data_IF_808274176944
#
_entry.id   IF_808274176944
#
_cell.length_a   1.000
_cell.length_b   1.000
_cell.length_c   1.000
_cell.angle_alpha   90.00
_cell.angle_beta   90.00
_cell.angle_gamma   90.00
#
_symmetry.space_group_name_H-M   'P 1'
#
loop_
_entity.id
_entity.type
_entity.pdbx_description
1 polymer ?
#
# COMPACT_ATOMS: atom_id res chain seq x y z
N UNK A 1 -24.55 -2.00 11.36
CA UNK A 1 -23.81 -1.85 10.36
C UNK A 1 -22.72 -0.40 10.49
N UNK A 2 -21.67 -0.36 10.34
CA UNK A 2 -20.92 0.62 11.01
C UNK A 2 -20.93 1.37 9.55
N UNK A 3 -21.19 2.83 9.77
CA UNK A 3 -21.30 4.00 8.85
C UNK A 3 -20.01 4.34 8.54
N UNK A 4 -19.60 4.11 7.61
CA UNK A 4 -17.83 4.27 6.84
C UNK A 4 -18.16 5.60 6.71
N UNK A 5 -17.72 6.81 7.68
CA UNK A 5 -17.21 8.20 7.03
C UNK A 5 -16.07 8.11 5.71
N UNK A 6 -16.56 8.11 5.04
CA UNK A 6 -16.03 8.78 3.53
C UNK A 6 -14.52 9.54 4.02
N UNK A 7 -15.09 10.84 4.60
CA UNK A 7 -14.01 12.24 4.93
C UNK A 7 -12.80 11.32 5.50
N UNK A 8 -13.04 10.24 6.38
CA UNK A 8 -11.49 9.48 6.89
C UNK A 8 -10.71 9.03 6.27
N UNK A 9 -11.41 8.43 5.33
CA UNK A 9 -10.71 7.66 4.45
C UNK A 9 -9.65 8.10 3.43
N UNK A 10 -10.60 9.36 2.86
CA UNK A 10 -9.65 10.83 2.26
C UNK A 10 -8.76 11.64 2.95
N UNK A 11 -8.90 10.99 3.90
CA UNK A 11 -7.61 12.03 5.16
C UNK A 11 -6.46 11.49 5.15
N UNK A 12 -6.42 10.03 5.19
CA UNK A 12 -5.73 9.05 5.47
C UNK A 12 -4.88 8.92 3.83
N UNK A 13 -5.36 8.66 2.78
CA UNK A 13 -5.35 8.74 1.41
C UNK A 13 -4.51 9.56 0.93
N UNK A 14 -4.78 11.14 1.42
CA UNK A 14 -3.71 12.15 1.45
C UNK A 14 -2.76 12.25 1.98
N UNK A 15 -2.82 11.94 3.19
CA UNK A 15 -1.32 11.51 4.18
C UNK A 15 -0.47 10.43 3.51
N UNK A 16 -1.40 9.58 3.02
CA UNK A 16 -0.33 8.14 2.32
C UNK A 16 0.27 8.91 0.66
N UNK A 17 -0.39 9.70 0.00
CA UNK A 17 -0.06 10.37 -1.16
C UNK A 17 1.05 10.90 -0.85
N UNK A 18 0.94 11.85 0.19
CA UNK A 18 1.66 13.22 0.48
C UNK A 18 3.45 11.98 0.94
N UNK A 19 3.30 11.44 1.51
CA UNK A 19 4.17 10.63 1.94
C UNK A 19 5.05 9.67 1.05
N UNK A 20 4.26 9.41 0.09
CA UNK A 20 4.74 8.67 -1.25
C UNK A 20 5.69 9.58 -1.88
N UNK A 21 5.12 11.01 -2.54
CA UNK A 21 5.64 11.68 -3.51
C UNK A 21 6.80 12.22 -2.29
N UNK A 22 6.87 12.67 -1.08
CA UNK A 22 7.98 12.57 -0.62
C UNK A 22 8.92 11.97 -0.51
N UNK A 23 8.53 10.28 -0.40
CA UNK A 23 9.73 9.50 -0.28
C UNK A 23 10.26 9.12 -1.88
N UNK A 24 9.85 9.41 -2.89
CA UNK A 24 9.91 9.38 -4.18
C UNK A 24 11.07 10.32 -4.45
N UNK A 25 10.74 11.79 -4.29
CA UNK A 25 11.88 12.89 -4.18
C UNK A 25 13.24 12.77 -3.42
N UNK A 26 12.63 11.94 -2.20
CA UNK A 26 13.61 12.28 -1.71
C UNK A 26 14.78 10.95 -2.00
N UNK A 27 14.31 9.77 -2.52
CA UNK A 27 15.37 9.04 -2.78
C UNK A 27 15.95 9.55 -4.27
N UNK A 28 15.76 9.78 -4.64
CA UNK A 28 15.80 10.41 -6.35
C UNK A 28 16.77 11.78 -6.17
N UNK A 29 16.29 12.41 -5.61
CA UNK A 29 17.43 13.62 -5.41
C UNK A 29 18.39 13.75 -4.55
N UNK A 30 17.64 13.06 -3.55
CA UNK A 30 19.42 13.18 -1.91
C UNK A 30 19.71 11.79 -1.92
N UNK A 31 18.82 10.87 -2.42
CA UNK A 31 19.76 9.39 -2.15
C UNK A 31 20.54 8.96 -3.56
N UNK A 32 20.14 9.80 -4.66
CA UNK A 32 20.94 9.48 -6.06
C UNK A 32 20.59 8.18 -6.33
N UNK A 33 19.31 7.52 -6.03
CA UNK A 33 19.17 5.54 -6.63
C UNK A 33 18.21 6.57 -7.87
N UNK A 34 19.09 5.46 -9.08
CA UNK A 34 18.05 5.51 -9.71
C UNK A 34 17.17 3.92 -10.10
N UNK A 35 15.75 5.40 -9.79
CA UNK A 35 14.36 4.38 -9.98
C UNK A 35 14.01 5.06 -11.16
N UNK A 36 12.47 4.28 -11.64
CA UNK A 36 11.40 4.85 -12.78
C UNK A 36 10.89 6.00 -12.00
N UNK A 37 11.27 6.79 -12.64
CA UNK A 37 10.90 8.22 -11.52
C UNK A 37 9.70 8.89 -12.18
N UNK A 38 9.33 8.59 -13.78
CA UNK A 38 7.73 9.13 -14.07
C UNK A 38 7.26 8.12 -14.22
N UNK A 39 7.46 6.73 -14.24
CA UNK A 39 6.23 6.20 -13.81
C UNK A 39 5.57 5.71 -12.78
N UNK A 40 6.57 5.80 -11.78
CA UNK A 40 6.38 6.27 -9.94
C UNK A 40 5.26 7.25 -9.67
N UNK A 41 5.64 8.74 -10.37
CA UNK A 41 4.80 9.48 -10.19
C UNK A 41 3.69 9.39 -11.37
N UNK A 42 3.07 8.73 -12.32
CA UNK A 42 1.87 8.37 -12.85
C UNK A 42 0.99 7.60 -11.83
N UNK A 43 1.83 6.79 -11.10
CA UNK A 43 1.23 5.64 -10.19
C UNK A 43 0.66 6.81 -8.77
N UNK A 44 1.44 7.36 -8.76
CA UNK A 44 0.96 8.41 -7.40
C UNK A 44 -0.02 9.29 -7.98
N UNK A 45 -0.22 9.70 -9.23
CA UNK A 45 -0.97 10.77 -9.75
C UNK A 45 -2.48 9.94 -9.84
N UNK A 46 -2.44 8.64 -10.37
CA UNK A 46 -3.63 7.60 -10.11
C UNK A 46 -3.97 8.02 -8.89
N UNK A 47 -3.30 7.72 -7.93
CA UNK A 47 -4.16 7.61 -6.51
C UNK A 47 -4.54 9.38 -6.30
N UNK A 48 -3.60 10.29 -6.34
CA UNK A 48 -4.92 11.93 -6.23
C UNK A 48 -6.06 11.57 -7.34
N UNK A 49 -5.97 11.14 -8.48
CA UNK A 49 -7.20 11.38 -8.44
C UNK A 49 -8.86 10.32 -8.36
N UNK A 50 -8.44 8.86 -7.89
CA UNK A 50 -9.19 8.47 -7.47
C UNK A 50 -9.62 9.13 -6.22
N UNK A 51 -9.01 9.51 -5.28
CA UNK A 51 -8.91 10.23 -3.92
C UNK A 51 -9.75 11.67 -4.40
N UNK A 52 -9.39 12.73 -5.46
CA UNK A 52 -10.44 13.53 -5.54
C UNK A 52 -12.07 13.31 -6.21
N UNK A 53 -11.97 11.88 -7.05
CA UNK A 53 -12.96 11.70 -7.09
C UNK A 53 -13.93 11.50 -6.08
N UNK A 54 -13.61 10.45 -5.28
CA UNK A 54 -13.90 10.12 -3.75
C UNK A 54 -14.49 11.68 -2.73
N UNK A 55 -13.71 12.69 -3.02
CA UNK A 55 -13.13 14.18 -2.30
C UNK A 55 -15.11 14.47 -3.10
N UNK A 56 -15.30 14.67 -4.25
CA UNK A 56 -16.54 14.86 -4.96
C UNK A 56 -17.71 14.23 -4.59
N UNK A 57 -17.18 13.06 -4.35
CA UNK A 57 -18.60 12.09 -4.04
C UNK A 57 -18.97 12.22 -2.17
N UNK A 58 -17.99 12.72 -1.56
CA UNK A 58 -17.82 13.46 -0.33
C UNK A 58 -19.28 14.33 -0.03
N UNK A 59 -18.88 15.29 -0.89
CA UNK A 59 -20.52 16.36 -1.40
C UNK A 59 -21.50 16.11 -1.50
N UNK A 60 -21.67 14.86 -1.41
CA UNK A 60 -22.68 14.14 -1.67
C UNK A 60 -23.39 13.51 -1.01
N UNK A 61 -22.29 12.28 -0.09
CA UNK A 61 -23.16 11.51 0.62
C UNK A 61 -21.64 11.02 1.67
N UNK A 62 -22.26 11.51 2.97
CA UNK A 62 -21.10 11.45 3.87
C UNK A 62 -20.67 10.05 4.67
N UNK A 63 -21.09 9.61 3.99
CA UNK A 63 -21.29 7.69 4.54
C UNK A 63 -20.96 6.69 2.72
N UNK A 64 -20.16 5.70 2.96
CA UNK A 64 -20.18 4.89 1.70
C UNK A 64 -20.41 3.45 2.26
N UNK A 65 -21.23 2.48 0.93
CA UNK A 65 -21.14 1.10 1.39
C UNK A 65 -19.69 0.69 1.76
N UNK A 66 -20.11 -0.66 2.33
CA UNK A 66 -18.67 -2.02 2.88
C UNK A 66 -17.80 -1.74 1.49
N UNK A 67 -18.66 -2.60 0.52
CA UNK A 67 -18.23 -2.44 -0.97
C UNK A 67 -17.65 -1.93 -1.77
N UNK A 68 -17.92 -0.86 -1.35
CA UNK A 68 -17.29 1.00 -1.87
C UNK A 68 -15.88 0.75 -1.36
N UNK A 69 -16.10 0.93 -0.40
CA UNK A 69 -14.70 0.71 0.84
C UNK A 69 -13.45 0.14 0.30
N UNK A 70 -14.06 -1.52 0.51
CA UNK A 70 -13.28 -2.74 0.22
C UNK A 70 -12.82 -1.85 -1.31
N UNK A 71 -13.43 -1.57 -2.27
CA UNK A 71 -12.83 -1.45 -3.65
C UNK A 71 -11.32 -0.08 -3.68
N UNK A 72 -12.21 0.77 -2.91
CA UNK A 72 -11.15 1.84 -2.72
C UNK A 72 -10.01 1.05 -1.56
N UNK A 73 -9.67 0.33 -0.56
CA UNK A 73 -8.71 -0.36 -0.32
C UNK A 73 -7.54 -1.36 -0.89
N UNK A 74 -8.64 -1.93 -1.72
CA UNK A 74 -8.20 -3.31 -2.94
C UNK A 74 -7.23 -1.75 -3.83
N UNK A 75 -7.97 -0.95 -4.13
CA UNK A 75 -7.20 -0.22 -5.40
C UNK A 75 -5.69 0.42 -4.36
N UNK A 76 -5.94 0.76 -3.27
CA UNK A 76 -4.73 1.28 -2.43
C UNK A 76 -3.53 0.27 -2.14
N UNK A 77 -3.96 -1.14 -2.23
CA UNK A 77 -3.07 -2.24 -2.19
C UNK A 77 -2.31 -2.28 -3.44
N UNK A 78 -3.48 -2.47 -4.90
CA UNK A 78 -2.82 -2.65 -6.00
C UNK A 78 -2.01 -1.40 -6.49
N UNK A 79 -1.94 -0.57 -5.70
CA UNK A 79 -1.63 1.09 -6.34
C UNK A 79 0.08 0.97 -5.60
N UNK A 80 0.00 0.61 -4.11
CA UNK A 80 1.28 0.58 -3.14
C UNK A 80 1.94 -0.38 -4.25
N UNK A 81 1.16 -1.90 -4.81
CA UNK A 81 2.17 -2.87 -5.16
C UNK A 81 2.88 -2.63 -6.02
N UNK A 82 1.89 -1.85 -7.14
CA UNK A 82 2.89 -1.55 -8.39
C UNK A 82 4.07 -0.33 -7.68
N UNK A 83 3.97 0.09 -6.74
CA UNK A 83 4.61 1.19 -6.75
C UNK A 83 6.20 0.51 -6.01
N UNK A 84 6.02 -0.47 -5.33
CA UNK A 84 6.75 -1.48 -4.67
C UNK A 84 7.66 -1.94 -5.83
N UNK A 85 7.13 -2.62 -6.80
CA UNK A 85 7.49 -3.35 -8.25
C UNK A 85 8.49 -2.49 -8.28
N UNK A 86 7.89 -1.13 -8.81
CA UNK A 86 8.44 0.03 -9.74
C UNK A 86 10.22 0.31 -8.52
N UNK A 87 10.10 0.09 -7.41
CA UNK A 87 11.17 0.65 -6.27
C UNK A 87 11.96 -0.01 -5.23
N UNK A 88 11.96 -1.52 -5.93
CA UNK A 88 12.76 -2.57 -5.16
C UNK A 88 12.11 -3.71 -4.30
N UNK A 89 10.81 -3.96 -4.48
CA UNK A 89 10.15 -4.80 -4.14
C UNK A 89 10.08 -5.25 -2.41
N UNK A 90 10.26 -5.99 -1.81
CA UNK A 90 10.07 -5.81 -0.25
C UNK A 90 11.34 -5.61 0.25
N UNK A 91 12.46 -5.23 -0.40
CA UNK A 91 13.36 -4.72 -0.43
C UNK A 91 13.42 -3.04 0.39
N UNK A 92 12.60 -2.73 -0.63
CA UNK A 92 11.95 -1.05 -0.10
C UNK A 92 11.66 -1.17 1.01
N UNK A 93 12.16 -0.24 1.79
CA UNK A 93 11.76 0.48 3.62
C UNK A 93 10.31 0.15 3.59
N UNK A 94 9.72 1.41 2.51
CA UNK A 94 8.46 1.51 2.69
C UNK A 94 7.22 0.50 2.58
N UNK A 95 7.75 -1.17 2.20
CA UNK A 95 7.08 -1.89 2.00
C UNK A 95 6.23 -2.55 3.11
N UNK A 96 6.24 -1.83 4.31
CA UNK A 96 5.56 -2.11 5.61
C UNK A 96 4.08 -1.32 5.51
N UNK A 97 4.36 -0.26 4.47
CA UNK A 97 3.22 0.32 4.35
C UNK A 97 1.63 0.04 3.53
N UNK A 98 1.78 -1.15 2.89
CA UNK A 98 1.29 -2.24 2.20
C UNK A 98 0.18 -2.88 3.73
N UNK A 99 0.53 -2.88 4.83
CA UNK A 99 -0.17 -2.66 5.53
C UNK A 99 -1.66 -2.24 6.13
N UNK A 100 -1.57 -0.55 5.62
CA UNK A 100 -2.28 0.42 6.23
C UNK A 100 -3.58 0.64 5.65
N UNK A 101 -3.30 -0.34 4.13
CA UNK A 101 -4.86 -0.65 3.74
C UNK A 101 -5.59 -1.75 4.32
N UNK A 102 -4.99 -2.86 4.76
CA UNK A 102 -5.68 -3.80 5.64
C UNK A 102 -5.65 -3.62 6.68
N UNK A 103 -4.79 -2.77 8.01
CA UNK A 103 -5.36 -1.77 9.04
C UNK A 103 -6.73 -1.49 8.76
N UNK A 104 -6.53 -0.37 8.05
CA UNK A 104 -8.10 0.42 7.74
C UNK A 104 -9.44 -0.87 7.32
N UNK A 105 -8.89 -1.96 6.89
CA UNK A 105 -10.07 -2.42 6.61
C UNK A 105 -10.63 -3.22 7.87
N UNK A 106 -10.04 -3.80 8.51
CA UNK A 106 -9.67 -4.36 9.96
C UNK A 106 -10.62 -3.02 10.88
N UNK A 107 -10.47 -2.09 10.66
CA UNK A 107 -11.13 -0.98 11.64
C UNK A 107 -12.41 -0.94 11.02
N UNK A 108 -13.09 -1.14 9.72
CA UNK A 108 -14.05 -0.43 9.52
C UNK A 108 -15.06 -1.16 8.37
N UNK A 109 -14.04 -2.52 7.91
CA UNK A 109 -15.02 -3.39 7.28
C UNK A 109 -15.55 -4.53 7.83
N UNK A 110 -16.45 -5.58 7.11
CA UNK A 110 -16.17 -6.73 7.59
C UNK A 110 -15.51 -7.75 7.70
N UNK A 111 -15.64 -8.38 8.59
CA UNK A 111 -14.01 -9.45 8.73
C UNK A 111 -13.75 -10.15 7.57
N UNK A 112 -14.97 -10.53 6.83
CA UNK A 112 -14.86 -11.66 5.74
C UNK A 112 -14.27 -10.37 4.43
N UNK A 113 -14.46 -9.10 4.54
CA UNK A 113 -13.52 -8.41 3.18
C UNK A 113 -12.34 -7.92 3.66
N UNK A 114 -12.15 -7.65 4.92
CA UNK A 114 -10.81 -7.52 5.74
C UNK A 114 -9.70 -9.12 5.35
N UNK A 115 -10.34 -10.06 5.54
CA UNK A 115 -9.81 -11.57 5.11
C UNK A 115 -9.39 -11.56 3.64
N UNK A 116 -10.36 -11.16 2.65
CA UNK A 116 -9.78 -11.02 1.48
C UNK A 116 -8.95 -10.03 0.86
N UNK A 117 -8.54 -8.89 1.20
CA UNK A 117 -7.81 -7.51 1.43
C UNK A 117 -6.64 -8.30 1.29
N UNK A 118 -6.10 -8.60 2.97
CA UNK A 118 -5.42 -9.46 3.43
C UNK A 118 -4.74 -10.51 3.12
N UNK A 119 -5.17 -11.65 2.19
CA UNK A 119 -5.44 -12.77 1.42
C UNK A 119 -4.48 -11.97 -0.41
N UNK A 120 -5.32 -11.02 -0.63
CA UNK A 120 -4.46 -10.48 -1.90
C UNK A 120 -2.73 -9.59 -1.43
N UNK A 121 -2.94 -8.71 -0.07
CA UNK A 121 -1.96 -8.54 0.32
C UNK A 121 -0.66 -9.20 0.69
N UNK A 122 -0.84 -10.78 1.15
CA UNK A 122 0.01 -11.86 0.68
C UNK A 122 0.61 -12.00 -0.35
N UNK A 123 -0.17 -12.11 -1.20
CA UNK A 123 -0.14 -12.62 -2.99
C UNK A 123 1.00 -11.74 -3.07
N UNK A 124 0.44 -10.15 -3.10
CA UNK A 124 1.03 -9.03 -3.71
C UNK A 124 2.78 -9.22 -3.21
N UNK A 125 2.57 -8.91 -1.95
CA UNK A 125 4.23 -9.10 -1.41
C UNK A 125 4.93 -10.76 -1.87
N UNK A 126 4.22 -11.93 -1.70
CA UNK A 126 5.19 -12.68 -2.04
C UNK A 126 5.00 -12.69 -3.65
N UNK A 127 4.86 -12.31 -4.40
CA UNK A 127 5.32 -11.95 -5.92
C UNK A 127 6.57 -11.19 -5.73
N UNK A 128 6.02 -9.99 -5.02
CA UNK A 128 7.65 -8.78 -5.28
C UNK A 128 8.47 -8.89 -4.56
N UNK A 129 8.41 -10.02 -3.32
CA UNK A 129 9.62 -11.03 -2.81
C UNK A 129 10.38 -11.54 -4.35
N UNK A 130 10.12 -12.26 -5.61
CA UNK A 130 10.88 -12.96 -6.42
C UNK A 130 10.62 -12.12 -7.61
N UNK A 131 9.11 -10.88 -7.68
CA UNK A 131 9.35 -10.16 -8.94
C UNK A 131 9.37 -8.14 -8.67
N UNK A 132 10.43 -8.15 -9.13
CA UNK A 132 10.41 -6.37 -9.08
C UNK A 132 11.32 -5.72 -9.81
N UNK A 133 11.35 -3.98 -9.67
CA UNK A 133 13.01 -3.77 -10.72
C UNK A 133 13.98 -3.29 -9.33
N UNK A 134 14.68 -4.13 -9.84
CA UNK A 134 15.98 -4.19 -8.77
C UNK A 134 16.54 -2.45 -8.46
N UNK A 135 16.89 -2.31 -7.41
CA UNK A 135 17.56 -0.77 -6.91
C UNK A 135 18.58 -0.86 -7.18
N UNK A 136 19.22 0.28 -7.83
CA UNK A 136 21.27 0.21 -8.18
C UNK A 136 21.21 1.05 -6.60
N UNK A 137 21.87 0.15 -5.93
CA UNK A 137 22.34 0.44 -5.22
C UNK A 137 23.83 0.46 -4.46
N UNK A 138 24.80 0.24 -5.50
CA UNK A 138 26.05 -0.11 -6.05
C UNK A 138 26.30 -1.25 -5.45
N UNK A 139 27.77 -1.47 -6.10
CA UNK A 139 28.39 -2.99 -6.10
C UNK A 139 28.63 -3.31 -4.24
N UNK A 140 28.72 -2.59 -3.24
CA UNK A 140 28.95 -2.86 -2.09
C UNK A 140 27.44 -2.85 -0.95
N UNK A 141 26.03 -2.79 -1.25
CA UNK A 141 25.22 -2.99 -1.37
C UNK A 141 24.28 -4.74 -1.57
N UNK A 142 24.74 -5.74 -1.22
CA UNK A 142 24.49 -7.17 -1.02
C UNK A 142 23.90 -7.52 0.18
N UNK A 143 22.15 -7.32 0.22
CA UNK A 143 21.27 -8.19 0.93
C UNK A 143 21.68 -9.99 0.99
N UNK A 144 21.59 -10.78 2.25
CA UNK A 144 21.29 -12.07 2.03
C UNK A 144 20.09 -12.47 1.56
N UNK A 145 20.11 -13.33 0.85
CA UNK A 145 18.61 -13.84 0.39
C UNK A 145 17.78 -14.18 1.83
N UNK A 146 18.61 -14.79 2.83
CA UNK A 146 17.63 -14.83 4.18
C UNK A 146 16.87 -13.74 5.09
N UNK A 147 17.72 -12.48 4.55
CA UNK A 147 16.68 -11.33 4.97
C UNK A 147 15.75 -11.14 3.81
N UNK A 148 15.41 -10.84 2.84
CA UNK A 148 14.53 -11.39 1.89
C UNK A 148 13.64 -11.62 2.55
N UNK A 149 13.80 -13.64 2.70
CA UNK A 149 13.03 -14.40 3.35
C UNK A 149 12.41 -14.02 4.98
N UNK A 150 13.04 -13.40 5.72
CA UNK A 150 13.06 -13.11 6.57
C UNK A 150 11.51 -11.17 6.65
N UNK A 151 11.84 -10.60 5.80
CA UNK A 151 11.20 -9.53 5.57
C UNK A 151 9.79 -9.97 5.36
N UNK A 152 9.25 -11.07 4.18
CA UNK A 152 8.60 -11.63 3.57
C UNK A 152 7.83 -12.35 4.58
N UNK A 153 8.78 -13.58 5.54
CA UNK A 153 7.91 -13.62 6.87
C UNK A 153 7.21 -12.77 7.76
N UNK A 154 7.94 -11.52 7.89
CA UNK A 154 7.33 -11.22 9.08
C UNK A 154 5.97 -10.00 8.51
N UNK A 155 6.06 -10.12 7.34
CA UNK A 155 5.09 -8.80 6.60
C UNK A 155 3.37 -10.17 6.81
N UNK A 156 3.91 -11.47 6.06
CA UNK A 156 2.81 -12.12 6.30
C UNK A 156 2.73 -12.67 7.41
N UNK A 157 3.25 -12.40 8.29
CA UNK A 157 2.75 -13.32 10.19
C UNK A 157 2.01 -11.75 9.75
N UNK A 158 2.37 -10.43 9.91
CA UNK A 158 1.59 -8.88 10.78
C UNK A 158 -0.11 -8.98 9.64
N UNK A 159 -0.28 -9.40 8.13
CA UNK A 159 -1.14 -9.33 8.06
C UNK A 159 -2.28 -10.69 8.28
N UNK A 160 -1.38 -11.67 8.54
CA UNK A 160 -2.18 -12.81 9.43
C UNK A 160 -3.09 -12.25 10.51
N UNK A 161 -2.05 -11.95 11.23
CA UNK A 161 -2.54 -11.02 12.57
C UNK A 161 -3.51 -10.04 12.52
N UNK A 162 -3.48 -9.17 11.77
CA UNK A 162 -4.52 -8.06 11.23
C UNK A 162 -5.74 -9.37 11.13
N UNK A 163 -5.66 -10.00 9.98
CA UNK A 163 -7.03 -10.09 9.84
C UNK A 163 -7.20 -11.17 10.79
N UNK A 164 -6.81 -12.42 11.57
CA UNK A 164 -7.12 -12.70 12.85
C UNK A 164 -8.09 -11.33 13.71
N UNK A 165 -7.30 -10.55 14.10
CA UNK A 165 -8.10 -9.46 14.77
C UNK A 165 -9.17 -8.88 14.66
N UNK A 166 -9.02 -9.04 13.04
CA UNK A 166 -10.40 -8.01 12.72
C UNK A 166 -11.58 -9.57 12.89
N UNK A 167 -11.76 -10.53 13.26
CA UNK A 167 -12.39 -11.49 13.31
C UNK A 167 -12.73 -11.57 15.24
N UNK A 168 -11.97 -11.17 16.16
CA UNK A 168 -12.24 -11.03 17.39
C UNK A 168 -12.80 -9.69 17.50
#
# INVERSE_FOLDING_TARGET
MNTILLGNLIKIRWIAIFGQILAIFFVFYFINIQIPFFESLVIIFLSVAVNFYSYLEQRKNKTISDLKAFYFLLFDILQLGFLLFLTGGIINPFSILILAPVITSASYLPAFMTVILSAISIAIITILNFYYIPLNLGEEFYLPQIYNFGLLASLIITVIFIAIYAYL
#
